data_IF_384677404199
#
_entry.id   IF_384677404199
#
_cell.length_a   1.000
_cell.length_b   1.000
_cell.length_c   1.000
_cell.angle_alpha   90.00
_cell.angle_beta   90.00
_cell.angle_gamma   90.00
#
_symmetry.space_group_name_H-M   'P 1'
#
loop_
_entity.id
_entity.type
_entity.pdbx_description
1 polymer ?
#
# COMPACT_ATOMS: atom_id res chain seq x y z
N UNK A 1 -0.71 1.41 4.38
CA UNK A 1 -0.81 2.01 3.18
C UNK A 1 -1.40 3.07 2.38
N UNK A 2 -0.78 3.78 1.63
CA UNK A 2 -1.28 4.81 0.96
C UNK A 2 -0.26 4.61 -0.39
N UNK A 3 1.12 4.60 -0.29
CA UNK A 3 2.26 5.13 -1.06
C UNK A 3 3.56 4.51 -1.05
N UNK A 4 4.00 4.05 -1.29
CA UNK A 4 5.45 3.57 -1.02
C UNK A 4 6.42 3.85 -2.74
N UNK A 5 7.76 3.86 -2.22
CA UNK A 5 9.05 4.61 -3.11
C UNK A 5 9.58 3.48 -2.57
N UNK A 6 9.69 1.92 -3.64
CA UNK A 6 10.35 0.86 -3.42
C UNK A 6 11.84 0.65 -4.16
N UNK A 7 11.51 1.37 -5.58
CA UNK A 7 12.92 1.41 -6.39
C UNK A 7 13.71 3.04 -6.69
N UNK A 8 14.24 3.04 -6.01
CA UNK A 8 15.17 4.54 -5.53
C UNK A 8 15.53 4.70 -7.12
N UNK A 9 15.58 6.29 -7.85
CA UNK A 9 16.15 6.93 -8.93
C UNK A 9 17.32 6.34 -9.35
N UNK A 10 18.28 7.02 -7.56
CA UNK A 10 19.72 6.39 -8.04
C UNK A 10 19.99 6.27 -5.89
N UNK A 11 21.30 5.81 -6.33
CA UNK A 11 22.23 5.24 -4.64
C UNK A 11 21.72 6.36 -4.06
N UNK A 12 21.64 7.48 -4.06
CA UNK A 12 21.76 8.66 -2.99
C UNK A 12 20.15 9.66 -3.41
N UNK A 13 19.33 8.88 -4.14
CA UNK A 13 17.70 9.10 -3.57
C UNK A 13 17.02 8.37 -2.60
N UNK A 14 16.11 8.79 -2.01
CA UNK A 14 15.29 8.02 -0.91
C UNK A 14 14.29 6.79 -0.75
N UNK A 15 13.80 5.96 -0.39
CA UNK A 15 12.98 4.95 -0.13
C UNK A 15 11.96 5.71 0.86
N UNK A 16 10.41 5.81 0.88
CA UNK A 16 9.60 5.48 1.52
C UNK A 16 8.35 5.14 1.64
N UNK A 17 7.70 5.30 2.94
CA UNK A 17 6.33 4.59 2.74
C UNK A 17 5.32 5.82 3.27
N UNK A 18 3.64 5.91 3.01
CA UNK A 18 3.27 6.44 3.45
C UNK A 18 2.06 6.31 3.84
N UNK A 19 1.94 6.97 4.56
CA UNK A 19 0.70 6.30 6.03
C UNK A 19 -0.57 7.32 5.50
N UNK A 20 -2.14 7.10 4.82
CA UNK A 20 -3.24 7.79 5.15
C UNK A 20 -4.00 7.73 5.76
N UNK A 21 -4.24 8.74 6.83
CA UNK A 21 -5.15 8.30 8.47
C UNK A 21 -6.82 8.66 7.36
N UNK A 22 -7.74 7.60 6.86
CA UNK A 22 -8.70 7.33 7.06
C UNK A 22 -9.84 7.88 7.68
N UNK A 23 -9.71 7.91 9.11
CA UNK A 23 -10.79 8.06 10.74
C UNK A 23 -10.86 9.55 10.45
N UNK A 24 -11.80 9.74 11.15
CA UNK A 24 -12.44 11.01 12.11
C UNK A 24 -11.35 11.26 13.21
N UNK A 25 -9.96 10.84 13.60
CA UNK A 25 -9.50 10.45 14.97
C UNK A 25 -8.01 10.99 14.74
N UNK A 26 -6.80 11.51 15.33
CA UNK A 26 -5.93 11.29 15.51
C UNK A 26 -5.37 10.49 16.00
N UNK A 27 -4.10 10.27 15.64
CA UNK A 27 -3.27 8.96 15.50
C UNK A 27 -1.82 10.11 16.59
N UNK A 28 -1.47 9.26 17.64
CA UNK A 28 -0.02 9.64 18.40
C UNK A 28 0.79 7.71 17.75
N UNK A 29 1.32 8.20 16.82
CA UNK A 29 2.66 6.92 16.32
C UNK A 29 3.76 6.64 17.18
N UNK A 30 3.98 7.27 18.37
CA UNK A 30 4.94 7.12 18.89
C UNK A 30 5.34 6.05 19.29
N UNK A 31 6.39 5.40 18.98
CA UNK A 31 6.91 3.64 19.69
C UNK A 31 6.34 3.23 18.47
N UNK A 32 5.40 3.23 17.57
CA UNK A 32 4.89 2.45 16.68
C UNK A 32 6.34 1.79 15.88
N UNK A 33 6.07 0.37 15.58
CA UNK A 33 7.02 0.20 14.56
C UNK A 33 6.35 -0.02 13.00
N UNK A 34 7.37 0.09 12.64
CA UNK A 34 8.08 -0.12 10.83
C UNK A 34 8.79 -1.44 10.71
N UNK A 35 8.11 -2.53 10.07
CA UNK A 35 8.90 -3.42 9.50
C UNK A 35 8.65 -4.34 8.36
N UNK A 36 9.99 -4.48 7.73
CA UNK A 36 9.87 -5.70 6.63
C UNK A 36 9.87 -6.72 6.61
N UNK A 37 10.40 -7.77 5.98
CA UNK A 37 10.59 -9.09 5.69
C UNK A 37 12.04 -9.34 6.37
N UNK A 38 12.80 -8.49 6.39
CA UNK A 38 14.39 -8.17 6.63
C UNK A 38 14.87 -7.78 8.24
N UNK A 39 14.06 -6.73 8.50
CA UNK A 39 14.25 -5.76 9.77
C UNK A 39 13.12 -4.92 10.02
N UNK A 40 13.04 -4.21 11.61
CA UNK A 40 12.12 -2.79 12.23
C UNK A 40 12.74 -1.95 12.82
N UNK A 41 12.21 -1.04 12.36
CA UNK A 41 12.50 0.55 13.29
C UNK A 41 11.16 0.84 13.84
N UNK A 42 11.90 1.85 14.97
CA UNK A 42 10.85 2.76 15.37
C UNK A 42 10.29 3.83 14.90
N UNK A 43 9.56 3.84 15.22
CA UNK A 43 8.65 5.09 14.43
C UNK A 43 9.02 6.87 15.33
N UNK A 44 9.48 7.65 15.40
CA UNK A 44 10.22 8.75 16.32
C UNK A 44 9.18 8.73 17.20
N UNK A 45 9.31 9.14 18.98
CA UNK A 45 8.43 9.99 19.32
C UNK A 45 8.33 11.31 19.29
N UNK A 46 6.91 11.74 19.12
CA UNK A 46 6.25 13.03 19.02
C UNK A 46 5.35 12.96 17.24
N UNK A 47 5.71 11.75 17.16
CA UNK A 47 5.05 11.53 15.25
C UNK A 47 3.41 11.11 15.90
N UNK A 48 2.73 12.37 14.79
CA UNK A 48 1.52 12.23 14.91
C UNK A 48 1.09 12.24 13.44
N UNK A 49 -0.21 11.62 13.18
CA UNK A 49 -1.10 11.83 11.88
C UNK A 49 -1.99 12.47 12.30
N UNK A 50 -2.77 13.16 11.85
CA UNK A 50 -4.46 13.79 11.82
C UNK A 50 -4.94 13.36 11.08
N UNK A 51 -6.68 13.44 11.55
CA UNK A 51 -7.53 12.90 11.12
C UNK A 51 -7.63 13.85 9.16
N UNK A 52 -7.81 12.47 8.07
CA UNK A 52 -7.42 13.02 6.76
C UNK A 52 -5.98 13.08 6.05
N UNK A 53 -5.12 13.49 7.33
CA UNK A 53 -3.95 13.35 6.74
C UNK A 53 -2.71 12.67 5.98
N UNK A 54 -2.02 12.56 5.28
CA UNK A 54 -1.20 11.78 4.98
C UNK A 54 0.37 11.94 6.00
N UNK A 55 0.96 11.33 6.05
CA UNK A 55 2.25 11.02 6.56
C UNK A 55 3.46 9.90 6.11
N UNK A 56 4.50 10.55 6.19
CA UNK A 56 5.64 9.95 4.70
C UNK A 56 6.71 9.60 6.06
N UNK A 57 7.15 8.41 5.98
CA UNK A 57 8.27 7.70 6.56
C UNK A 57 9.24 8.11 5.60
N UNK A 58 10.59 8.05 5.64
CA UNK A 58 11.59 8.02 4.61
C UNK A 58 13.00 7.54 5.32
N UNK A 59 13.86 7.10 4.73
CA UNK A 59 15.13 6.65 4.67
C UNK A 59 16.23 7.61 4.74
N UNK A 60 15.69 8.98 4.42
CA UNK A 60 16.25 10.36 3.83
C UNK A 60 16.36 11.19 4.73
N UNK A 61 17.59 11.57 6.03
CA UNK A 61 17.39 12.76 7.32
C UNK A 61 17.12 14.13 6.23
N UNK A 62 16.12 14.42 7.23
CA UNK A 62 15.50 16.22 6.49
C UNK A 62 16.78 16.66 6.20
N UNK A 63 16.60 17.47 4.69
CA UNK A 63 17.65 18.10 4.66
C UNK A 63 17.31 19.87 5.71
N UNK A 64 18.68 20.28 5.68
CA UNK A 64 18.52 21.58 6.35
C UNK A 64 17.51 22.07 5.33
N UNK A 65 16.54 23.42 6.07
CA UNK A 65 15.42 24.09 5.92
C UNK A 65 15.46 24.65 4.40
N UNK A 66 16.84 24.97 4.59
CA UNK A 66 17.15 26.55 2.91
C UNK A 66 17.48 24.97 2.09
N UNK A 67 17.99 23.74 2.26
CA UNK A 67 17.94 22.54 1.21
C UNK A 67 17.05 21.88 0.98
N UNK A 68 15.61 21.81 1.86
CA UNK A 68 14.49 21.52 1.53
C UNK A 68 13.65 22.70 0.64
N UNK A 69 13.84 24.17 1.75
CA UNK A 69 13.17 24.74 0.42
C UNK A 69 13.53 24.79 -1.37
N UNK A 70 15.05 25.07 -1.40
CA UNK A 70 15.64 24.41 -2.90
C UNK A 70 14.91 23.95 -3.64
N UNK A 71 15.04 22.35 -2.49
CA UNK A 71 13.92 21.02 -3.30
C UNK A 71 12.81 21.24 -3.52
N UNK A 72 12.20 22.25 -2.95
CA UNK A 72 10.78 22.76 -2.93
C UNK A 72 10.62 23.32 -4.31
N UNK A 73 11.39 24.07 -4.15
CA UNK A 73 11.14 25.18 -5.65
C UNK A 73 11.90 25.03 -6.93
N UNK A 74 12.27 23.14 -6.58
CA UNK A 74 12.78 23.26 -8.27
C UNK A 74 11.86 21.77 -8.46
N UNK A 75 11.15 22.04 -9.60
CA UNK A 75 9.84 21.47 -10.06
C UNK A 75 10.33 20.15 -10.70
N UNK A 76 11.61 19.91 -10.53
CA UNK A 76 12.76 18.59 -10.93
C UNK A 76 13.03 17.76 -9.93
N UNK A 77 12.52 18.14 -8.70
CA UNK A 77 13.42 17.49 -7.47
C UNK A 77 12.23 16.12 -7.16
N UNK A 78 12.38 15.06 -7.45
CA UNK A 78 11.48 14.14 -6.75
C UNK A 78 11.58 13.73 -5.03
N UNK A 79 12.31 14.71 -4.75
CA UNK A 79 12.78 14.66 -3.05
C UNK A 79 11.22 14.78 -2.35
N UNK A 80 11.24 13.94 -1.28
CA UNK A 80 10.34 13.88 -0.32
C UNK A 80 10.62 15.10 0.91
N UNK A 81 9.86 16.31 0.87
CA UNK A 81 10.68 17.37 1.73
C UNK A 81 9.92 17.19 2.54
N UNK A 82 9.28 16.93 3.53
CA UNK A 82 7.98 16.47 4.69
C UNK A 82 8.09 15.53 5.21
N UNK A 83 9.04 15.00 4.96
CA UNK A 83 9.16 13.59 5.47
C UNK A 83 9.41 13.32 6.68
N UNK A 84 9.34 12.49 7.55
CA UNK A 84 9.94 11.73 8.91
C UNK A 84 10.65 10.93 8.52
N UNK A 85 12.03 11.08 8.80
CA UNK A 85 13.39 10.49 8.92
C UNK A 85 12.98 9.43 9.86
N UNK A 86 13.09 8.27 9.77
CA UNK A 86 13.19 6.95 10.47
C UNK A 86 14.75 6.20 10.50
N UNK A 87 15.50 6.34 11.76
CA UNK A 87 16.44 5.87 11.81
C UNK A 87 16.41 4.38 11.80
N UNK A 88 17.20 3.64 10.91
CA UNK A 88 17.39 2.07 10.67
C UNK A 88 15.95 1.82 9.92
N UNK A 89 15.45 2.80 8.88
CA UNK A 89 14.27 2.54 8.52
C UNK A 89 14.96 1.29 7.36
N UNK A 90 14.16 -0.08 7.37
CA UNK A 90 14.81 -0.91 5.94
C UNK A 90 14.69 -1.07 4.97
N UNK A 91 15.40 -1.44 4.29
CA UNK A 91 15.35 -1.05 3.02
C UNK A 91 14.81 -1.89 2.14
N UNK A 92 13.75 -1.54 1.48
CA UNK A 92 12.18 -1.76 0.57
C UNK A 92 13.32 -2.71 -0.73
N UNK A 93 12.47 -4.00 -1.06
CA UNK A 93 13.01 -4.91 -1.69
C UNK A 93 12.38 -4.55 -3.42
N UNK A 94 13.28 -4.33 -4.22
CA UNK A 94 13.01 -3.89 -5.70
C UNK A 94 12.03 -5.36 -6.57
N UNK A 95 12.39 -6.48 -6.02
CA UNK A 95 11.10 -7.06 -6.83
C UNK A 95 10.13 -7.85 -5.68
N UNK A 96 10.24 -7.93 -4.60
CA UNK A 96 9.27 -8.35 -3.68
C UNK A 96 9.19 -7.99 -2.21
N UNK A 97 8.04 -7.57 -1.28
CA UNK A 97 8.20 -7.32 -0.11
C UNK A 97 7.37 -7.31 0.67
N UNK A 98 7.08 -7.29 1.71
CA UNK A 98 6.15 -7.35 3.08
C UNK A 98 6.51 -6.27 3.60
N UNK A 99 5.22 -5.03 3.96
CA UNK A 99 5.67 -4.64 5.05
C UNK A 99 4.44 -4.10 5.84
N UNK A 100 4.70 -3.90 7.41
CA UNK A 100 3.90 -4.42 8.17
C UNK A 100 4.13 -3.20 9.41
N UNK A 101 3.14 -2.45 9.53
CA UNK A 101 2.84 -1.42 10.60
C UNK A 101 2.56 -1.95 11.68
N UNK A 102 2.84 -2.02 12.89
CA UNK A 102 2.33 -2.34 14.30
C UNK A 102 2.07 -1.19 15.34
N UNK A 103 1.41 -0.91 15.81
CA UNK A 103 0.98 -0.12 17.43
C UNK A 103 2.37 -0.46 18.24
N UNK A 104 2.41 0.46 19.25
CA UNK A 104 3.40 0.46 20.15
C UNK A 104 2.89 -0.65 21.63
N UNK A 105 1.31 -1.72 21.12
CA UNK A 105 1.31 -2.64 21.90
C UNK A 105 1.61 -3.70 20.82
N UNK A 106 2.15 -3.77 19.83
CA UNK A 106 2.31 -5.18 18.84
C UNK A 106 1.55 -5.20 17.89
N UNK A 107 0.06 -4.64 18.28
CA UNK A 107 -1.03 -5.02 17.31
C UNK A 107 -0.84 -4.57 15.55
N UNK A 108 -1.46 -5.44 15.02
CA UNK A 108 -1.11 -4.89 13.68
C UNK A 108 -1.82 -4.21 13.18
N UNK A 109 -2.03 -2.56 12.53
CA UNK A 109 -2.56 -1.52 12.31
C UNK A 109 -2.91 -2.16 10.09
N UNK A 110 -1.64 -2.10 9.86
CA UNK A 110 -1.90 -2.53 8.59
C UNK A 110 -0.38 -3.41 7.98
N UNK A 111 -0.70 -3.52 6.90
CA UNK A 111 0.10 -4.22 6.04
C UNK A 111 -0.06 -4.18 4.52
N UNK A 112 1.18 -4.78 4.10
CA UNK A 112 0.86 -4.48 2.53
C UNK A 112 2.17 -5.58 2.01
N UNK A 113 1.98 -6.41 0.97
CA UNK A 113 2.60 -7.92 0.88
C UNK A 113 2.55 -7.29 -0.75
N UNK A 114 3.90 -6.25 -1.60
CA UNK A 114 3.38 -6.18 -2.62
C UNK A 114 4.84 -6.91 -3.75
N UNK A 115 4.54 -6.63 -5.31
CA UNK A 115 5.88 -6.88 -5.99
C UNK A 115 5.93 -5.96 -6.81
N UNK A 116 7.07 -6.07 -7.91
CA UNK A 116 7.44 -5.36 -9.03
C UNK A 116 6.19 -5.16 -10.13
N UNK A 117 5.26 -6.57 -10.05
CA UNK A 117 3.77 -6.32 -11.10
C UNK A 117 2.85 -5.75 -10.74
N UNK A 118 2.65 -4.94 -9.81
CA UNK A 118 2.07 -4.04 -9.11
C UNK A 118 2.11 -2.39 -9.62
N UNK A 119 2.92 -2.03 -10.36
CA UNK A 119 3.68 -0.89 -10.46
C UNK A 119 4.69 -0.40 -9.60
N UNK A 120 4.99 0.64 -9.94
CA UNK A 120 6.55 1.54 -9.16
C UNK A 120 7.80 0.93 -9.81
N UNK A 121 7.70 0.00 -10.33
CA UNK A 121 8.73 -0.83 -11.05
C UNK A 121 9.90 0.09 -12.03
N UNK A 122 9.59 1.39 -12.06
CA UNK A 122 10.23 2.68 -12.83
C UNK A 122 11.46 3.20 -11.49
N UNK A 123 12.76 3.38 -11.75
CA UNK A 123 13.55 4.21 -10.72
C UNK A 123 12.94 5.36 -10.54
N UNK A 124 12.51 5.63 -9.06
CA UNK A 124 12.11 7.11 -8.82
C UNK A 124 10.42 7.38 -8.80
N UNK A 125 9.94 6.15 -9.69
CA UNK A 125 8.61 6.14 -9.68
C UNK A 125 7.61 5.59 -8.20
N UNK A 126 6.88 6.25 -7.20
CA UNK A 126 6.43 5.47 -6.53
C UNK A 126 5.07 4.81 -6.93
N UNK A 127 4.79 3.32 -5.97
CA UNK A 127 3.62 2.71 -6.12
C UNK A 127 2.22 3.49 -5.07
N UNK A 128 1.53 3.66 -6.08
CA UNK A 128 0.37 4.06 -5.18
C UNK A 128 -0.90 3.68 -5.32
N UNK A 129 -1.60 3.66 -3.87
CA UNK A 129 -3.06 2.89 -3.82
C UNK A 129 -3.74 4.08 -4.88
N UNK A 130 -4.91 3.38 -5.09
CA UNK A 130 -5.81 4.01 -6.13
C UNK A 130 -7.02 4.66 -5.21
N UNK A 131 -7.79 3.54 -4.87
CA UNK A 131 -9.01 3.58 -3.44
C UNK A 131 -8.12 2.85 -2.32
N UNK A 132 -8.06 3.97 -1.20
CA UNK A 132 -8.31 4.16 0.25
C UNK A 132 -8.91 2.94 0.74
N UNK A 133 -10.37 3.17 0.27
CA UNK A 133 -11.35 1.91 0.86
C UNK A 133 -11.16 0.39 -0.02
N UNK A 134 -10.88 0.36 -0.88
CA UNK A 134 -11.09 -0.48 -1.10
C UNK A 134 -9.45 -1.89 -0.75
N UNK A 135 -9.45 -2.89 -1.03
CA UNK A 135 -8.62 -3.58 -0.22
C UNK A 135 -7.05 -3.29 -0.59
N UNK A 136 -5.99 -3.35 0.57
CA UNK A 136 -5.21 -2.67 0.30
C UNK A 136 -3.57 -3.68 -0.22
N UNK A 137 -3.84 -5.06 -0.35
CA UNK A 137 -3.14 -5.99 -0.61
C UNK A 137 -4.08 -6.77 -2.11
N UNK A 138 -4.62 -6.05 -2.31
CA UNK A 138 -5.06 -6.17 -3.76
C UNK A 138 -4.73 -5.42 -4.75
N UNK A 139 -3.58 -6.53 -5.61
CA UNK A 139 -2.91 -6.06 -6.42
C UNK A 139 -3.30 -5.02 -7.90
N UNK A 140 -4.69 -5.31 -7.90
CA UNK A 140 -5.47 -4.58 -8.86
C UNK A 140 -6.01 -2.98 -8.42
N UNK A 141 -5.60 -3.02 -6.95
CA UNK A 141 -6.01 -1.12 -6.51
C UNK A 141 -4.64 -0.49 -6.35
N UNK A 142 -4.01 -0.87 -7.30
CA UNK A 142 -2.23 -0.21 -6.93
C UNK A 142 -2.04 0.61 -8.27
N UNK A 143 -1.28 1.50 -8.87
CA UNK A 143 -0.34 1.40 -9.70
C UNK A 143 0.87 2.55 -10.08
N UNK A 144 1.41 2.82 -10.87
CA UNK A 144 2.67 3.49 -11.10
C UNK A 144 2.26 5.02 -10.62
N UNK A 145 3.22 5.86 -10.63
CA UNK A 145 2.85 7.27 -10.39
C UNK A 145 2.99 7.81 -11.30
N UNK A 146 1.76 9.01 -11.73
CA UNK A 146 2.05 9.15 -13.44
C UNK A 146 2.95 10.95 -13.44
N UNK A 147 2.46 11.16 -12.25
CA UNK A 147 3.16 12.59 -12.00
C UNK A 147 4.64 13.01 -12.48
N UNK A 148 4.89 14.48 -12.68
CA UNK A 148 6.21 14.53 -13.60
C UNK A 148 7.69 14.50 -12.01
N UNK A 149 6.92 14.43 -10.79
CA UNK A 149 7.58 14.24 -9.71
C UNK A 149 7.75 13.24 -9.07
N UNK A 150 7.12 12.18 -9.77
CA UNK A 150 7.24 10.44 -9.33
C UNK A 150 6.68 10.09 -8.39
N UNK A 151 6.11 11.24 -7.71
CA UNK A 151 5.17 10.60 -6.40
C UNK A 151 4.29 11.53 -5.78
N UNK A 152 3.24 11.45 -5.34
CA UNK A 152 2.37 11.87 -4.51
C UNK A 152 2.36 12.39 -3.23
N UNK A 153 3.52 11.86 -2.65
CA UNK A 153 4.04 12.04 -0.94
C UNK A 153 3.43 13.31 -0.23
N UNK A 154 2.82 13.32 0.46
CA UNK A 154 2.21 14.10 1.26
C UNK A 154 0.57 14.51 0.94
N UNK A 155 0.07 13.91 -0.23
CA UNK A 155 -1.20 14.43 -0.76
C UNK A 155 -1.59 13.54 -1.43
N UNK A 156 -3.58 13.65 -2.00
CA UNK A 156 -3.61 12.61 -2.95
C UNK A 156 -3.04 11.81 -3.68
N UNK A 157 -3.09 10.72 -3.86
CA UNK A 157 -2.85 9.90 -5.04
C UNK A 157 -2.64 10.30 -7.25
N UNK A 158 -1.41 10.63 -7.60
CA UNK A 158 -1.90 10.90 -8.77
C UNK A 158 -2.55 9.65 -9.92
N UNK A 159 -2.76 8.88 -9.36
CA UNK A 159 -3.94 7.45 -9.55
C UNK A 159 -5.18 7.39 -9.25
N UNK A 160 -5.18 8.22 -8.05
CA UNK A 160 -7.05 8.21 -7.18
C UNK A 160 -7.75 7.53 -8.36
N UNK A 161 -8.63 6.64 -8.24
CA UNK A 161 -9.54 6.46 -8.29
C UNK A 161 -10.87 5.03 -7.22
N UNK A 162 -11.74 5.57 -7.23
CA UNK A 162 -12.92 5.01 -6.56
C UNK A 162 -13.10 3.47 -6.87
N UNK A 163 -13.07 2.30 -6.54
CA UNK A 163 -13.88 1.21 -7.06
C UNK A 163 -15.23 1.64 -7.24
N UNK A 164 -15.98 1.61 -8.00
CA UNK A 164 -17.38 2.16 -8.54
C UNK A 164 -17.34 0.37 -9.53
N UNK A 165 -16.57 -0.54 -9.33
CA UNK A 165 -16.86 -1.59 -10.68
C UNK A 165 -16.74 -3.14 -9.98
N UNK A 166 -17.69 -3.88 -10.26
CA UNK A 166 -18.26 -4.95 -9.37
C UNK A 166 -17.16 -5.73 -10.08
N UNK A 167 -16.79 -6.96 -9.14
CA UNK A 167 -15.96 -8.21 -9.84
C UNK A 167 -16.52 -8.86 -10.81
N UNK A 168 -15.55 -9.13 -11.96
CA UNK A 168 -15.68 -10.05 -12.64
C UNK A 168 -15.49 -11.59 -12.63
N UNK A 169 -15.90 -12.29 -12.93
CA UNK A 169 -15.20 -13.77 -12.87
C UNK A 169 -14.67 -13.97 -14.57
N UNK A 170 -13.19 -13.84 -14.07
CA UNK A 170 -11.89 -14.35 -14.99
C UNK A 170 -12.08 -15.77 -15.36
N UNK A 171 -12.19 -16.98 -14.43
CA UNK A 171 -12.46 -18.15 -14.87
C UNK A 171 -13.13 -19.03 -13.95
N UNK A 172 -13.50 -19.94 -14.25
CA UNK A 172 -14.19 -21.18 -13.09
C UNK A 172 -13.83 -22.46 -13.83
N UNK A 173 -13.47 -23.09 -13.16
CA UNK A 173 -12.75 -24.97 -13.17
C UNK A 173 -13.95 -25.90 -12.54
N UNK A 174 -14.11 -26.78 -12.65
CA UNK A 174 -14.74 -28.11 -11.59
C UNK A 174 -13.01 -28.75 -11.78
N UNK A 175 -13.13 -28.94 -10.58
CA UNK A 175 -11.99 -29.90 -9.66
C UNK A 175 -12.58 -31.17 -9.83
N UNK A 176 -11.18 -32.70 -10.04
CA UNK A 176 -11.75 -33.95 -9.73
C UNK A 176 -12.08 -34.07 -8.95
N UNK A 177 -12.46 -33.18 -7.83
CA UNK A 177 -13.34 -33.71 -6.34
C UNK A 177 -14.57 -33.30 -6.34
N UNK A 178 -15.41 -32.86 -7.52
CA UNK A 178 -16.35 -32.32 -7.76
C UNK A 178 -16.49 -30.27 -7.36
N UNK A 179 -15.36 -30.02 -6.73
CA UNK A 179 -15.90 -28.51 -6.24
C UNK A 179 -15.47 -27.90 -7.45
N UNK A 180 -15.56 -25.95 -7.32
CA UNK A 180 -15.50 -25.49 -8.48
C UNK A 180 -14.45 -23.98 -8.08
N UNK A 181 -13.47 -24.32 -8.49
CA UNK A 181 -12.69 -23.54 -8.24
C UNK A 181 -12.94 -21.89 -9.14
N UNK A 182 -13.19 -20.66 -8.77
CA UNK A 182 -13.12 -19.86 -8.99
C UNK A 182 -12.45 -18.52 -8.89
N UNK A 183 -12.10 -17.77 -9.97
CA UNK A 183 -11.37 -16.45 -9.93
C UNK A 183 -11.76 -15.36 -10.49
N UNK A 184 -11.76 -14.19 -9.42
CA UNK A 184 -12.22 -13.17 -9.77
C UNK A 184 -11.07 -11.80 -10.58
N UNK A 185 -11.42 -10.36 -10.83
CA UNK A 185 -10.96 -9.63 -11.55
C UNK A 185 -9.97 -9.04 -10.32
N UNK A 186 -10.73 -9.17 -9.05
CA UNK A 186 -10.38 -8.28 -8.02
C UNK A 186 -10.64 -9.19 -6.69
N UNK A 187 -10.08 -8.45 -5.65
CA UNK A 187 -10.74 -8.98 -3.97
C UNK A 187 -12.29 -9.22 -3.92
N UNK A 188 -12.68 -9.95 -3.72
CA UNK A 188 -14.09 -10.09 -3.24
C UNK A 188 -14.45 -10.02 -1.58
N UNK A 189 -15.53 -9.29 -1.39
CA UNK A 189 -16.26 -9.39 -0.07
C UNK A 189 -16.96 -9.80 0.09
N UNK A 190 -17.09 -11.13 0.95
CA UNK A 190 -17.57 -12.54 0.91
C UNK A 190 -18.60 -11.99 2.27
N UNK A 191 -18.79 -11.05 2.72
CA UNK A 191 -19.30 -10.36 3.99
C UNK A 191 -21.08 -10.52 3.31
N UNK A 192 -22.21 -11.01 3.44
CA UNK A 192 -23.39 -11.25 2.60
C UNK A 192 -23.50 -11.68 1.23
N UNK A 193 -22.62 -12.37 0.57
CA UNK A 193 -22.66 -12.86 -0.43
C UNK A 193 -22.80 -14.20 -0.66
N UNK A 194 -24.41 -13.90 -1.71
CA UNK A 194 -24.60 -15.48 -2.31
C UNK A 194 -24.38 -15.57 -3.83
N UNK A 195 -23.42 -17.12 -4.03
CA UNK A 195 -23.52 -17.51 -5.19
C UNK A 195 -23.84 -18.71 -5.51
N UNK A 196 -24.53 -19.20 -6.67
CA UNK A 196 -25.36 -19.38 -7.67
C UNK A 196 -24.30 -20.22 -8.17
N UNK A 197 -24.74 -21.82 -8.83
CA UNK A 197 -23.83 -22.34 -9.68
C UNK A 197 -24.95 -23.05 -10.36
N UNK A 198 -25.26 -22.59 -11.77
CA UNK A 198 -26.78 -22.78 -12.63
C UNK A 198 -27.79 -22.59 -12.18
N UNK A 199 -27.69 -21.36 -11.41
CA UNK A 199 -29.13 -20.95 -10.59
C UNK A 199 -29.26 -21.75 -8.93
N UNK A 200 -28.85 -22.58 -8.78
CA UNK A 200 -28.62 -23.44 -7.45
C UNK A 200 -27.77 -22.28 -6.77
N UNK A 201 -28.47 -22.46 -5.26
CA UNK A 201 -27.73 -21.31 -4.09
C UNK A 201 -26.23 -22.77 -3.92
N UNK A 202 -25.17 -21.92 -3.87
CA UNK A 202 -23.40 -23.09 -3.45
C UNK A 202 -22.87 -22.28 -2.50
N UNK A 203 -22.27 -23.01 -1.81
CA UNK A 203 -21.60 -22.29 -0.36
C UNK A 203 -20.58 -21.99 -1.25
N UNK A 204 -19.62 -21.26 -0.33
CA UNK A 204 -18.15 -20.71 -0.77
C UNK A 204 -17.57 -21.85 0.42
N UNK A 205 -17.01 -22.66 -0.08
CA UNK A 205 -16.30 -23.62 0.93
C UNK A 205 -14.87 -23.85 1.17
N UNK A 206 -13.88 -22.87 0.42
CA UNK A 206 -12.61 -21.87 1.11
C UNK A 206 -12.39 -20.76 0.46
N UNK A 207 -11.99 -20.21 1.04
CA UNK A 207 -11.69 -18.53 1.05
C UNK A 207 -10.43 -18.30 1.65
N UNK A 208 -9.61 -17.39 1.42
CA UNK A 208 -8.63 -17.04 1.88
C UNK A 208 -8.20 -15.73 1.54
N UNK A 209 -8.15 -14.89 2.60
CA UNK A 209 -8.69 -13.33 2.86
C UNK A 209 -7.01 -12.55 2.47
N UNK A 210 -6.05 -13.40 2.49
CA UNK A 210 -4.93 -13.35 2.02
C UNK A 210 -4.79 -13.31 0.43
N UNK A 211 -5.43 -14.09 -0.28
CA UNK A 211 -6.06 -14.63 -1.68
C UNK A 211 -7.07 -13.75 -2.03
N UNK A 212 -7.72 -12.62 -1.85
CA UNK A 212 -9.11 -12.40 -1.50
C UNK A 212 -10.03 -12.58 -3.03
N UNK A 213 -8.55 -12.69 -3.99
CA UNK A 213 -9.43 -12.77 -5.53
C UNK A 213 -9.88 -14.45 -6.03
N UNK A 214 -9.51 -15.23 -5.19
CA UNK A 214 -10.21 -17.08 -5.61
C UNK A 214 -11.10 -17.44 -4.27
N UNK A 215 -11.76 -18.04 -4.86
CA UNK A 215 -12.75 -19.30 -3.68
C UNK A 215 -12.76 -20.43 -4.38
N UNK A 216 -13.01 -21.68 -3.20
CA UNK A 216 -13.87 -22.70 -4.06
C UNK A 216 -15.62 -23.08 -3.24
N UNK A 217 -15.94 -23.32 -4.18
CA UNK A 217 -17.52 -23.54 -4.09
C UNK A 217 -17.69 -25.27 -4.04
#
# INVERSE_FOLDING_TARGET
>A
MNEILYRRASANSEEFIELFNRTDENFDLSSWTFSDATGSANIPEGTQIRSGAYLVLTDSEPADKESALRAKNNSNSSRVTDGIYVSGFPSLNDDEDAIVIKNRNGMIIDSLCYNETWGGNEPGKSLERKDPESASNDASNWATNTSESGNSAGTKSSTFQPDETPPEVIFAKLQPDGKIFVAFSEFINIENTNVFVNEEPTAITVYDKADGNRVIL
#
